data_IF_148894536342
#
_entry.id   IF_148894536342
#
_cell.length_a   1.000
_cell.length_b   1.000
_cell.length_c   1.000
_cell.angle_alpha   90.00
_cell.angle_beta   90.00
_cell.angle_gamma   90.00
#
_symmetry.space_group_name_H-M   'P 1'
#
loop_
_entity.id
_entity.type
_entity.pdbx_description
1 polymer ?
#
# COMPACT_ATOMS: atom_id res chain seq x y z
N UNK A 1 8.98 -17.98 14.14
CA UNK A 1 8.37 -17.78 12.66
C UNK A 1 6.89 -17.41 13.05
N UNK A 2 6.35 -16.65 11.72
CA UNK A 2 4.90 -16.13 12.25
C UNK A 2 4.08 -17.38 11.46
N UNK A 3 2.74 -17.84 11.68
CA UNK A 3 2.29 -19.19 11.80
C UNK A 3 2.29 -19.24 9.75
N UNK A 4 2.33 -18.19 9.38
CA UNK A 4 2.12 -17.89 7.67
C UNK A 4 2.87 -17.63 6.60
N UNK A 5 4.55 -17.76 7.24
CA UNK A 5 5.49 -17.01 6.74
C UNK A 5 5.79 -17.19 5.58
N UNK A 6 5.72 -18.49 4.47
CA UNK A 6 5.55 -18.86 3.63
C UNK A 6 4.45 -18.06 2.59
N UNK A 7 2.95 -18.29 2.88
CA UNK A 7 1.93 -17.15 2.40
C UNK A 7 2.34 -15.58 2.49
N UNK A 8 3.00 -15.37 3.24
CA UNK A 8 2.89 -13.47 3.48
C UNK A 8 4.44 -13.45 2.62
N UNK A 9 5.72 -14.01 2.71
CA UNK A 9 6.61 -14.28 1.67
C UNK A 9 6.04 -13.95 -0.07
N UNK A 10 5.21 -14.97 -0.38
CA UNK A 10 4.84 -15.09 -1.54
C UNK A 10 4.01 -13.70 -1.90
N UNK A 11 2.88 -13.24 -1.03
CA UNK A 11 2.40 -12.11 -0.75
C UNK A 11 2.86 -11.08 -1.30
N UNK A 12 4.22 -10.98 -0.49
CA UNK A 12 5.21 -9.83 -0.12
C UNK A 12 6.21 -9.64 -2.04
N UNK A 13 6.48 -10.96 -2.00
CA UNK A 13 7.13 -10.95 -3.49
C UNK A 13 6.41 -10.48 -4.62
N UNK A 14 4.78 -10.30 -4.72
CA UNK A 14 4.24 -10.30 -5.62
C UNK A 14 3.80 -9.40 -5.53
N UNK A 15 4.08 -8.58 -4.65
CA UNK A 15 3.62 -6.89 -4.64
C UNK A 15 5.11 -5.89 -5.48
N UNK A 16 6.49 -6.43 -4.37
CA UNK A 16 7.65 -5.81 -5.00
C UNK A 16 7.95 -5.96 -6.44
N UNK A 17 7.32 -7.63 -6.75
CA UNK A 17 7.60 -8.15 -8.33
C UNK A 17 7.17 -6.74 -9.57
N UNK A 18 5.81 -6.02 -9.11
CA UNK A 18 5.54 -5.10 -10.28
C UNK A 18 5.95 -3.81 -9.86
N UNK A 19 6.84 -3.85 -10.96
CA UNK A 19 7.02 -2.28 -11.32
C UNK A 19 6.06 -1.25 -11.49
N UNK A 20 5.17 -2.04 -12.47
CA UNK A 20 3.78 -0.79 -12.52
C UNK A 20 3.52 -0.15 -11.62
N UNK A 21 3.33 -1.17 -10.47
CA UNK A 21 2.69 -0.11 -9.38
C UNK A 21 3.77 1.10 -9.00
N UNK A 22 5.09 1.37 -9.64
CA UNK A 22 6.05 2.03 -8.88
C UNK A 22 6.79 3.21 -10.15
N UNK A 23 6.12 2.78 -10.80
CA UNK A 23 6.54 3.31 -12.42
C UNK A 23 6.85 5.09 -12.41
N UNK A 24 5.48 5.88 -11.45
CA UNK A 24 5.56 7.71 -11.46
C UNK A 24 6.18 7.69 -9.89
N UNK A 25 6.74 7.06 -9.36
CA UNK A 25 6.93 7.19 -7.81
C UNK A 25 8.32 7.31 -7.69
N UNK A 26 9.06 8.17 -7.00
CA UNK A 26 10.59 8.32 -6.46
C UNK A 26 11.13 7.46 -5.89
N UNK A 27 12.14 6.50 -5.46
CA UNK A 27 12.90 5.82 -4.81
C UNK A 27 11.78 5.94 -3.51
N UNK A 28 12.22 6.75 -2.67
CA UNK A 28 11.76 6.94 -1.07
C UNK A 28 10.05 6.52 -1.24
N UNK A 29 8.87 7.34 -2.41
CA UNK A 29 7.39 7.14 -2.72
C UNK A 29 7.28 5.44 -2.06
N UNK A 30 8.26 4.98 -3.23
CA UNK A 30 7.96 3.74 -3.40
C UNK A 30 8.13 2.86 -2.06
N UNK A 31 9.27 3.03 -1.95
CA UNK A 31 9.67 2.58 -0.72
C UNK A 31 8.62 2.57 0.62
N UNK A 32 8.23 3.37 1.13
CA UNK A 32 7.34 3.77 1.72
C UNK A 32 5.99 2.98 1.45
N UNK A 33 5.68 2.71 0.31
CA UNK A 33 4.20 2.17 0.30
C UNK A 33 4.66 0.90 0.31
N UNK A 34 5.65 0.42 -0.21
CA UNK A 34 5.45 -1.24 -0.31
C UNK A 34 6.30 -1.78 0.41
N UNK A 35 6.78 -1.13 1.92
CA UNK A 35 7.06 -1.48 2.93
C UNK A 35 5.87 -1.47 4.22
N UNK A 36 5.12 -0.35 3.67
CA UNK A 36 3.77 -0.49 3.88
C UNK A 36 2.42 -1.59 3.82
N UNK A 37 2.48 -1.63 2.42
CA UNK A 37 1.59 -2.74 1.77
C UNK A 37 1.73 -4.02 2.50
N UNK A 38 3.54 -4.49 2.84
CA UNK A 38 4.36 -6.00 2.96
C UNK A 38 3.50 -5.85 4.00
N UNK A 39 3.84 -4.68 5.57
CA UNK A 39 3.73 -4.80 6.78
C UNK A 39 2.18 -5.17 6.96
N UNK A 40 1.34 -4.07 6.25
CA UNK A 40 -0.40 -5.01 6.05
C UNK A 40 -0.80 -6.06 6.23
N UNK A 41 -0.26 -6.64 4.77
CA UNK A 41 -0.49 -8.31 4.36
C UNK A 41 -0.17 -9.40 5.18
N UNK A 42 1.26 -8.98 5.90
CA UNK A 42 1.70 -9.84 7.23
C UNK A 42 1.10 -9.50 8.47
N UNK A 43 0.29 -8.18 8.19
CA UNK A 43 -0.77 -8.27 9.72
C UNK A 43 -1.67 -8.58 9.59
N UNK A 44 -2.70 -8.77 8.30
CA UNK A 44 -3.77 -9.24 8.15
C UNK A 44 -3.41 -10.69 8.46
N UNK A 45 -2.81 -11.24 7.49
CA UNK A 45 -2.63 -12.79 7.12
C UNK A 45 -2.17 -13.68 8.90
N UNK A 46 -1.88 -12.68 9.72
CA UNK A 46 -1.42 -13.09 10.77
C UNK A 46 -2.65 -13.38 11.58
N UNK A 47 -3.58 -12.72 11.89
CA UNK A 47 -4.64 -12.82 12.42
C UNK A 47 -5.82 -14.06 12.11
N UNK A 48 -5.43 -14.82 10.90
CA UNK A 48 -6.11 -15.87 10.26
C UNK A 48 -6.37 -16.89 11.34
N UNK A 49 -7.04 -17.77 11.04
CA UNK A 49 -7.27 -19.05 12.17
C UNK A 49 -6.58 -20.23 11.67
N UNK A 50 -6.52 -20.35 9.95
CA UNK A 50 -5.88 -21.73 9.71
C UNK A 50 -5.25 -21.05 8.31
N UNK A 51 -4.65 -21.89 7.66
CA UNK A 51 -3.79 -21.78 6.20
C UNK A 51 -5.37 -21.61 5.15
N UNK A 52 -6.19 -21.88 4.74
CA UNK A 52 -7.03 -21.84 3.86
C UNK A 52 -7.54 -19.98 4.11
N UNK A 53 -7.58 -19.79 5.37
CA UNK A 53 -7.92 -18.30 5.49
C UNK A 53 -7.14 -17.15 5.34
N UNK A 54 -6.07 -17.94 5.79
CA UNK A 54 -4.83 -17.18 5.86
C UNK A 54 -4.25 -16.91 3.76
N UNK A 55 -4.90 -17.54 3.13
CA UNK A 55 -4.70 -17.74 2.01
C UNK A 55 -5.48 -16.58 1.09
N UNK A 56 -6.61 -16.88 1.42
CA UNK A 56 -8.07 -16.15 0.86
C UNK A 56 -7.30 -14.53 1.33
N UNK A 57 -7.22 -14.36 2.56
CA UNK A 57 -7.02 -12.85 3.21
C UNK A 57 -5.41 -12.14 2.65
N UNK A 58 -4.53 -12.98 2.43
CA UNK A 58 -2.88 -12.84 1.48
C UNK A 58 -4.45 -12.12 0.13
N UNK A 59 -4.53 -13.09 -0.46
CA UNK A 59 -5.11 -12.86 -1.76
C UNK A 59 -6.07 -11.55 -1.74
N UNK A 60 -6.90 -11.30 -0.74
CA UNK A 60 -7.69 -9.98 -1.21
C UNK A 60 -7.16 -8.80 -0.52
N UNK A 61 -6.06 -8.80 0.93
CA UNK A 61 -5.63 -8.04 1.08
C UNK A 61 -4.39 -7.21 0.08
N UNK A 62 -3.79 -8.13 -0.86
CA UNK A 62 -2.99 -8.15 -1.79
C UNK A 62 -3.42 -7.41 -3.43
N UNK A 63 -4.70 -7.56 -3.45
CA UNK A 63 -5.38 -7.01 -4.67
C UNK A 63 -5.67 -5.08 -3.82
N UNK A 64 -6.18 -5.42 -2.56
CA UNK A 64 -6.80 -4.19 -2.14
C UNK A 64 -5.44 -2.78 -1.91
N UNK A 65 -3.98 -3.47 -1.45
CA UNK A 65 -3.33 -3.10 -1.60
C UNK A 65 -2.46 -2.36 -2.70
N UNK A 66 -2.61 -3.37 -3.66
CA UNK A 66 -2.39 -2.83 -5.13
C UNK A 66 -2.83 -1.57 -5.73
N UNK A 67 -4.21 -1.98 -5.45
CA UNK A 67 -5.13 -1.22 -5.90
C UNK A 67 -5.04 0.40 -5.23
N UNK A 68 -4.50 0.14 -4.09
CA UNK A 68 -4.03 1.93 -2.95
C UNK A 68 -2.70 1.90 -3.63
N UNK A 69 -1.64 1.49 -4.15
CA UNK A 69 -0.80 1.49 -4.71
C UNK A 69 -0.48 2.55 -6.08
N UNK A 70 -1.69 1.50 -6.71
CA UNK A 70 -1.78 2.01 -8.42
C UNK A 70 -2.55 3.63 -8.03
N UNK A 71 -3.59 3.62 -7.23
CA UNK A 71 -3.78 4.71 -7.00
C UNK A 71 -2.93 5.79 -6.58
N UNK A 72 -1.92 5.68 -5.79
CA UNK A 72 -0.90 7.07 -5.74
C UNK A 72 0.28 7.06 -6.37
N UNK A 73 0.21 6.24 -7.31
CA UNK A 73 1.31 6.10 -8.26
C UNK A 73 0.64 6.66 -9.60
N UNK A 74 -0.82 6.72 -9.49
CA UNK A 74 -1.67 7.31 -10.88
C UNK A 74 -1.62 8.97 -9.86
N UNK A 75 -1.96 8.96 -8.93
CA UNK A 75 -1.56 10.90 -8.26
C UNK A 75 -0.34 11.01 -8.37
N UNK A 76 0.74 10.45 -8.50
CA UNK A 76 2.12 10.39 -8.53
C UNK A 76 2.71 10.87 -10.20
N UNK A 77 2.16 10.97 -11.02
CA UNK A 77 2.07 10.91 -12.07
C UNK A 77 2.21 12.76 -12.42
N UNK A 78 1.30 13.01 -11.95
CA UNK A 78 1.39 14.66 -12.04
C UNK A 78 2.78 15.68 -11.37
N UNK A 79 3.15 16.57 -12.21
CA UNK A 79 4.56 16.98 -12.33
C UNK A 79 4.41 17.88 -10.92
N UNK A 80 2.92 18.26 -9.89
CA UNK A 80 3.17 18.27 -8.75
C UNK A 80 3.44 17.47 -7.92
N UNK A 81 4.15 18.00 -6.16
CA UNK A 81 3.73 17.46 -5.68
C UNK A 81 2.13 17.15 -4.82
N UNK A 82 1.64 15.96 -4.63
CA UNK A 82 0.14 15.73 -4.64
C UNK A 82 -0.22 16.16 -2.75
N UNK A 83 -1.29 16.89 -2.93
CA UNK A 83 -1.42 17.52 -1.70
C UNK A 83 -2.25 16.59 -0.53
N UNK A 84 -2.40 16.43 0.15
CA UNK A 84 -3.05 15.24 1.28
C UNK A 84 -4.54 14.79 1.10
N UNK A 85 -5.03 16.52 0.39
CA UNK A 85 -6.91 15.88 0.08
C UNK A 85 -6.73 15.18 -1.31
N UNK A 86 -6.02 15.79 -2.52
CA UNK A 86 -5.86 14.55 -3.58
C UNK A 86 -5.54 12.81 -3.02
N UNK A 87 -4.86 12.54 -1.90
CA UNK A 87 -4.35 11.60 -2.05
C UNK A 87 -5.46 10.66 -1.10
N UNK A 88 -6.52 11.63 -0.23
CA UNK A 88 -7.38 11.29 0.67
C UNK A 88 -8.60 10.80 -0.46
N UNK A 89 -8.77 11.30 -1.76
CA UNK A 89 -9.34 11.59 -2.94
C UNK A 89 -8.98 10.15 -3.91
N UNK A 90 -8.06 9.88 -3.93
CA UNK A 90 -7.79 8.81 -4.72
C UNK A 90 -7.55 7.27 -3.59
N UNK A 91 -7.47 7.48 -2.46
CA UNK A 91 -8.13 6.54 -1.63
C UNK A 91 -9.67 5.77 -1.51
N UNK A 92 -10.23 6.92 -1.96
CA UNK A 92 -11.57 6.76 -1.28
C UNK A 92 -12.30 5.79 -2.21
N UNK A 93 -11.97 5.03 -3.62
CA UNK A 93 -12.23 3.83 -4.01
C UNK A 93 -11.73 2.99 -3.44
N UNK A 94 -10.69 2.44 -2.88
CA UNK A 94 -9.71 1.45 -2.05
C UNK A 94 -10.22 1.17 -0.96
N UNK A 95 -10.71 2.37 -0.42
CA UNK A 95 -11.58 2.46 1.10
C UNK A 95 -12.93 1.71 0.65
N UNK A 96 -13.69 1.90 -0.16
CA UNK A 96 -15.27 1.75 0.10
C UNK A 96 -15.35 0.45 -0.39
N UNK A 97 -14.24 -0.29 -1.22
CA UNK A 97 -14.50 -1.75 -1.69
C UNK A 97 -13.60 -2.46 -0.65
N UNK A 98 -15.19 -3.26 -0.10
CA UNK A 98 -14.89 -4.15 1.13
C UNK A 98 -14.76 -3.88 2.36
N UNK A 99 -13.85 -4.35 3.33
CA UNK A 99 -13.31 -3.87 4.74
C UNK A 99 -12.76 -2.45 4.59
N UNK A 100 -12.75 -1.17 4.92
CA UNK A 100 -12.27 -0.31 5.06
C UNK A 100 -10.77 -0.45 6.04
N UNK A 101 -9.51 0.79 5.28
CA UNK A 101 -9.04 0.77 5.93
C UNK A 101 -9.01 1.21 7.55
N UNK A 102 -8.35 1.12 8.19
CA UNK A 102 -8.83 2.23 9.60
C UNK A 102 -8.33 3.22 9.19
N UNK A 103 -8.80 4.61 9.64
CA UNK A 103 -8.47 6.26 9.99
C UNK A 103 -7.19 6.15 9.98
N UNK A 104 -6.74 5.56 10.99
CA UNK A 104 -5.18 5.61 11.70
C UNK A 104 -4.27 4.89 10.51
N UNK A 105 -4.41 4.20 10.15
CA UNK A 105 -3.49 3.59 9.22
C UNK A 105 -3.44 4.32 7.69
N UNK A 106 -4.38 4.45 7.53
CA UNK A 106 -4.34 5.82 5.91
C UNK A 106 -3.93 6.97 6.46
N UNK A 107 -4.04 7.53 7.62
CA UNK A 107 -3.45 8.28 8.37
C UNK A 107 -1.93 8.46 8.28
N UNK A 108 -1.32 7.42 8.87
CA UNK A 108 -0.46 7.01 8.94
C UNK A 108 0.66 6.87 7.81
N UNK A 109 0.05 6.46 6.51
CA UNK A 109 0.87 6.32 5.22
C UNK A 109 0.94 7.24 4.64
N UNK A 110 -0.37 8.76 4.94
CA UNK A 110 -0.12 9.78 3.93
C UNK A 110 0.55 11.05 4.95
N UNK A 111 0.75 10.28 6.08
CA UNK A 111 1.29 11.22 6.89
C UNK A 111 3.19 10.62 6.37
N UNK A 112 3.44 9.77 6.26
CA UNK A 112 4.57 9.44 6.04
C UNK A 112 5.09 9.81 4.57
N UNK A 113 3.95 9.96 3.73
CA UNK A 113 4.02 9.92 2.34
C UNK A 113 4.23 11.89 1.95
N UNK A 114 3.80 12.45 3.11
CA UNK A 114 4.00 13.70 2.96
C UNK A 114 4.90 14.58 4.02
N UNK A 115 5.35 13.99 5.10
CA UNK A 115 6.67 14.22 5.46
C UNK A 115 8.21 13.75 5.05
N UNK A 116 7.88 12.64 4.42
CA UNK A 116 9.34 12.45 3.57
C UNK A 116 9.36 12.69 1.94
N UNK A 117 8.49 12.31 1.43
CA UNK A 117 7.93 11.77 0.27
C UNK A 117 8.06 12.65 -0.81
N UNK A 118 6.88 13.31 -0.70
CA UNK A 118 6.09 14.40 -1.53
C UNK A 118 6.75 15.53 -1.41
N UNK A 119 7.24 15.82 -0.42
CA UNK A 119 8.20 17.24 0.09
C UNK A 119 9.37 17.67 -0.81
N UNK A 120 10.07 16.10 -1.25
CA UNK A 120 11.43 15.95 -2.03
C UNK A 120 10.83 16.02 -3.70
N UNK A 121 9.33 15.86 -4.48
CA UNK A 121 9.09 16.13 -5.30
C UNK A 121 8.54 17.00 -5.61
N UNK A 122 8.26 18.20 -4.73
CA UNK A 122 8.32 19.74 -4.76
C UNK A 122 9.39 20.63 -5.05
N UNK A 123 10.54 19.97 -4.59
CA UNK A 123 11.85 20.65 -4.79
C UNK A 123 12.86 19.93 -6.37
N UNK A 124 12.28 19.27 -6.78
CA UNK A 124 12.31 18.90 -8.65
C UNK A 124 11.49 20.02 -9.41
#
# INVERSE_FOLDING_TARGET
>A
MAKFDKIIASAVENLCGDERLRSNLVDAEAQIILDWGASWVETQVSLARDETTAKQIAQSELARVRATISALNTLAKNPGAPRLGDAISALDAPLKSGKPFTRDETWNLLTALTSAAWKLRAKK
#
